data_IF_947513143467
#
_entry.id   IF_947513143467
#
_cell.length_a   1.000
_cell.length_b   1.000
_cell.length_c   1.000
_cell.angle_alpha   90.00
_cell.angle_beta   90.00
_cell.angle_gamma   90.00
#
_symmetry.space_group_name_H-M   'P 1'
#
loop_
_entity.id
_entity.type
_entity.pdbx_description
1 polymer ?
#
# COMPACT_ATOMS: atom_id res chain seq x y z
N UNK A 1 12.32 -3.49 4.02
CA UNK A 1 11.13 -2.96 3.53
C UNK A 1 10.56 -3.80 1.85
N UNK A 2 11.08 -4.10 1.19
CA UNK A 2 10.87 -5.06 0.00
C UNK A 2 10.70 -6.64 0.45
N UNK A 3 11.93 -7.16 1.24
CA UNK A 3 11.10 -8.27 1.97
C UNK A 3 10.15 -8.29 3.05
N UNK A 4 9.87 -7.50 3.86
CA UNK A 4 7.97 -7.34 4.59
C UNK A 4 7.37 -7.38 3.69
N UNK A 5 7.57 -6.37 2.63
CA UNK A 5 6.19 -6.71 1.80
C UNK A 5 6.13 -7.72 1.00
N UNK A 6 7.07 -8.42 0.76
CA UNK A 6 7.05 -9.89 -0.04
C UNK A 6 6.50 -10.79 1.46
N UNK A 7 6.69 -11.14 1.93
CA UNK A 7 6.44 -11.97 3.29
C UNK A 7 5.23 -11.66 3.48
N UNK A 8 4.58 -9.95 3.93
CA UNK A 8 3.01 -9.56 4.21
C UNK A 8 2.15 -10.51 2.87
N UNK A 9 2.80 -10.03 1.53
CA UNK A 9 2.28 -10.44 0.72
C UNK A 9 1.88 -12.18 0.59
N UNK A 10 2.72 -12.95 0.74
CA UNK A 10 3.10 -14.68 1.02
C UNK A 10 2.04 -15.28 1.37
N UNK A 11 1.60 -14.45 3.07
CA UNK A 11 1.41 -14.26 4.05
C UNK A 11 -0.30 -14.07 3.48
N UNK A 12 -0.60 -13.04 3.57
CA UNK A 12 -1.78 -12.84 2.91
C UNK A 12 -2.38 -13.68 2.04
N UNK A 13 -1.57 -14.31 0.73
CA UNK A 13 -2.17 -15.01 0.21
C UNK A 13 -2.33 -16.80 0.48
N UNK A 14 -1.39 -17.25 1.17
CA UNK A 14 -1.54 -18.20 2.08
C UNK A 14 -2.89 -18.40 3.27
N UNK A 15 -3.22 -16.96 3.93
CA UNK A 15 -4.19 -16.93 4.90
C UNK A 15 -5.84 -17.06 3.90
N UNK A 16 -5.39 -16.33 2.73
CA UNK A 16 -6.86 -15.74 1.75
C UNK A 16 -7.51 -17.15 1.07
N UNK A 17 -6.31 -17.91 0.94
CA UNK A 17 -6.96 -19.45 0.25
C UNK A 17 -6.98 -20.17 1.23
N UNK A 18 -6.71 -20.11 2.47
CA UNK A 18 -7.10 -21.03 3.92
C UNK A 18 -8.48 -20.91 4.14
N UNK A 19 -8.93 -19.51 3.80
CA UNK A 19 -10.09 -19.00 4.27
C UNK A 19 -11.14 -19.15 3.26
N UNK A 20 -10.83 -18.93 2.19
CA UNK A 20 -11.59 -19.79 0.99
C UNK A 20 -12.24 -21.27 0.42
N UNK A 21 -10.83 -21.76 0.84
CA UNK A 21 -10.92 -23.57 1.21
C UNK A 21 -12.01 -23.96 2.09
N UNK A 22 -11.83 -22.87 3.16
CA UNK A 22 -12.60 -23.35 4.84
C UNK A 22 -14.39 -22.55 4.35
N UNK A 23 -14.24 -21.77 3.25
CA UNK A 23 -16.08 -21.23 2.91
C UNK A 23 -16.47 -22.25 2.33
N UNK A 24 -15.72 -23.20 1.04
CA UNK A 24 -16.10 -24.06 0.42
C UNK A 24 -16.77 -25.17 1.17
N UNK A 25 -15.98 -25.72 1.83
CA UNK A 25 -16.03 -26.94 2.43
C UNK A 25 -17.49 -26.57 3.66
N UNK A 26 -17.85 -25.70 4.02
CA UNK A 26 -19.08 -25.02 4.67
C UNK A 26 -20.04 -24.67 3.68
N UNK A 27 -19.89 -24.01 2.47
CA UNK A 27 -21.17 -24.14 1.75
C UNK A 27 -21.35 -25.71 1.36
N UNK A 28 -20.32 -26.48 1.09
CA UNK A 28 -20.69 -27.86 0.81
C UNK A 28 -21.65 -28.98 2.11
N UNK A 29 -21.62 -28.40 3.24
CA UNK A 29 -22.32 -28.33 4.70
C UNK A 29 -23.53 -27.72 4.83
N UNK A 30 -23.88 -27.07 3.65
CA UNK A 30 -24.99 -26.47 4.03
C UNK A 30 -25.15 -25.05 5.06
N UNK A 31 -23.80 -24.44 4.31
CA UNK A 31 -24.16 -22.54 4.90
C UNK A 31 -25.06 -22.41 3.65
N UNK A 32 -25.78 -21.02 4.25
CA UNK A 32 -26.46 -20.29 3.20
C UNK A 32 -27.63 -20.99 3.12
N UNK A 33 -28.04 -22.42 3.80
CA UNK A 33 -29.65 -22.99 3.75
C UNK A 33 -30.53 -22.11 4.89
N UNK A 34 -31.70 -22.13 5.14
CA UNK A 34 -32.15 -21.86 7.26
C UNK A 34 -31.94 -22.72 7.89
N UNK A 35 -31.44 -22.31 8.70
CA UNK A 35 -31.38 -23.51 9.74
C UNK A 35 -32.03 -24.67 10.12
N UNK A 36 -33.32 -24.76 9.96
CA UNK A 36 -34.31 -25.66 9.72
C UNK A 36 -33.90 -26.78 8.21
N UNK A 37 -33.12 -26.65 7.18
CA UNK A 37 -33.32 -27.21 6.10
C UNK A 37 -31.81 -27.66 6.62
N UNK A 38 -31.17 -27.59 7.72
CA UNK A 38 -29.68 -27.94 7.44
C UNK A 38 -29.78 -29.54 8.16
N UNK A 39 -29.13 -30.48 8.31
CA UNK A 39 -28.70 -32.18 8.43
C UNK A 39 -28.43 -31.63 10.48
N UNK A 40 -29.38 -31.78 11.31
CA UNK A 40 -28.78 -31.70 12.65
C UNK A 40 -27.46 -32.16 13.13
N UNK A 41 -26.88 -33.65 12.18
CA UNK A 41 -25.67 -34.03 12.69
C UNK A 41 -24.39 -33.38 12.19
N UNK A 42 -24.85 -32.55 11.10
CA UNK A 42 -23.28 -31.77 10.73
C UNK A 42 -23.60 -29.91 11.50
N UNK A 43 -24.18 -29.82 12.41
CA UNK A 43 -23.95 -28.56 12.83
C UNK A 43 -22.87 -28.54 13.72
N UNK A 44 -22.86 -29.46 14.68
CA UNK A 44 -21.12 -29.28 15.73
C UNK A 44 -19.97 -29.47 14.66
N UNK A 45 -19.83 -29.95 13.52
CA UNK A 45 -18.92 -29.41 12.58
C UNK A 45 -18.66 -28.11 11.90
N UNK A 46 -20.24 -27.63 11.48
CA UNK A 46 -20.69 -26.42 10.99
C UNK A 46 -19.74 -25.33 11.93
N UNK A 47 -19.94 -25.32 13.34
CA UNK A 47 -19.66 -24.68 14.79
C UNK A 47 -18.29 -24.71 14.55
N UNK A 48 -17.39 -25.67 14.09
CA UNK A 48 -16.14 -25.81 14.41
C UNK A 48 -15.50 -24.67 13.41
N UNK A 49 -16.19 -25.30 12.37
CA UNK A 49 -15.56 -24.81 11.06
C UNK A 49 -15.60 -23.41 10.85
N UNK A 50 -16.97 -22.92 11.40
CA UNK A 50 -16.98 -21.45 11.32
C UNK A 50 -16.62 -20.81 12.41
N UNK A 51 -15.98 -21.44 13.61
CA UNK A 51 -14.84 -20.56 14.06
C UNK A 51 -13.48 -20.55 13.44
N UNK A 52 -12.96 -21.56 12.86
CA UNK A 52 -11.62 -21.32 12.57
C UNK A 52 -11.50 -20.58 11.37
N UNK A 53 -12.59 -20.62 10.47
CA UNK A 53 -13.11 -19.96 9.46
C UNK A 53 -12.71 -18.56 9.49
N UNK A 54 -13.90 -18.01 10.00
CA UNK A 54 -13.61 -16.25 10.90
C UNK A 54 -12.62 -16.08 10.69
N UNK A 55 -11.70 -16.57 12.07
CA UNK A 55 -10.33 -16.98 12.02
C UNK A 55 -9.14 -16.40 10.87
N UNK A 56 -9.08 -17.09 10.20
CA UNK A 56 -8.24 -17.01 8.85
C UNK A 56 -9.29 -15.85 8.09
N UNK A 57 -10.11 -15.73 8.11
CA UNK A 57 -11.11 -14.71 7.30
C UNK A 57 -10.35 -13.35 7.77
N UNK A 58 -10.49 -13.27 9.38
CA UNK A 58 -9.75 -12.12 9.66
C UNK A 58 -8.31 -11.64 9.50
N UNK A 59 -7.69 -12.64 9.75
CA UNK A 59 -6.17 -12.57 9.89
C UNK A 59 -6.26 -12.68 8.05
N UNK A 60 -7.15 -13.16 7.13
CA UNK A 60 -6.71 -12.55 5.69
C UNK A 60 -6.94 -11.11 5.46
N UNK A 61 -7.85 -10.25 6.55
CA UNK A 61 -8.29 -9.28 6.01
C UNK A 61 -7.31 -8.28 6.64
N UNK A 62 -6.26 -8.42 7.91
CA UNK A 62 -5.66 -7.71 8.81
C UNK A 62 -4.10 -7.94 7.69
N UNK A 63 -3.82 -8.66 7.43
CA UNK A 63 -2.91 -9.14 6.01
C UNK A 63 -3.13 -8.04 5.01
N UNK A 64 -4.09 -8.21 4.25
CA UNK A 64 -4.82 -7.61 3.42
C UNK A 64 -4.31 -6.10 3.34
N UNK A 65 -5.21 -5.48 4.22
CA UNK A 65 -4.91 -4.16 4.56
C UNK A 65 -3.49 -3.26 5.10
N UNK A 66 -2.66 -4.42 5.49
CA UNK A 66 -1.56 -3.92 5.55
C UNK A 66 -0.65 -4.06 4.90
N UNK A 67 -0.67 -4.84 3.56
CA UNK A 67 -0.25 -4.77 2.53
C UNK A 67 -0.78 -3.68 1.24
N UNK A 68 -2.34 -2.92 1.35
CA UNK A 68 -2.70 -2.30 0.81
C UNK A 68 -2.11 -0.71 1.05
N UNK A 69 -1.99 -0.80 2.51
CA UNK A 69 -1.51 0.48 3.43
C UNK A 69 -0.16 0.69 3.16
N UNK A 70 0.70 -0.29 3.35
CA UNK A 70 1.88 -0.10 3.16
C UNK A 70 2.38 0.48 1.62
N UNK A 71 1.72 -0.04 0.62
CA UNK A 71 1.74 0.00 -0.75
C UNK A 71 1.61 1.56 -0.67
N UNK A 72 0.19 1.92 -0.14
CA UNK A 72 -0.15 3.83 -0.26
C UNK A 72 1.20 4.11 0.64
N UNK A 73 1.29 4.05 1.32
CA UNK A 73 2.75 4.78 2.20
C UNK A 73 4.16 4.77 1.24
N UNK A 74 4.49 3.92 0.78
CA UNK A 74 5.51 3.87 -0.53
C UNK A 74 5.12 4.72 -1.17
N UNK A 75 4.40 5.74 -2.00
CA UNK A 75 3.68 6.46 -2.39
C UNK A 75 4.35 7.43 -2.18
N UNK A 76 3.56 8.34 -0.91
CA UNK A 76 3.08 8.89 -0.26
C UNK A 76 4.94 9.39 0.40
N UNK A 77 5.62 8.44 1.04
CA UNK A 77 7.12 8.94 1.41
C UNK A 77 7.74 9.45 0.26
N UNK A 78 7.48 9.43 -0.66
CA UNK A 78 8.32 10.43 -1.70
C UNK A 78 8.23 11.85 -1.24
N UNK A 79 6.58 12.32 -0.95
CA UNK A 79 6.53 13.61 -0.73
C UNK A 79 6.42 14.45 0.57
N UNK A 80 6.10 13.60 1.95
CA UNK A 80 5.37 14.52 3.07
C UNK A 80 5.68 13.38 4.27
N UNK A 81 6.51 14.08 4.87
CA UNK A 81 6.91 13.20 6.30
C UNK A 81 5.84 12.98 7.66
N UNK A 82 4.75 14.53 7.68
CA UNK A 82 4.00 14.51 8.10
C UNK A 82 2.40 12.86 8.49
N UNK A 83 2.38 12.99 7.17
CA UNK A 83 1.29 12.06 6.81
C UNK A 83 1.94 10.65 6.96
N UNK A 84 2.86 10.29 6.72
CA UNK A 84 3.77 9.46 7.21
C UNK A 84 3.28 8.87 8.80
N UNK A 85 3.32 9.60 9.83
CA UNK A 85 2.72 9.34 11.02
C UNK A 85 1.45 9.21 11.02
N UNK A 86 0.82 9.19 10.74
CA UNK A 86 -0.81 9.51 10.56
C UNK A 86 -1.28 8.26 10.05
N UNK A 87 -1.06 7.21 8.74
CA UNK A 87 -0.56 6.61 8.27
C UNK A 87 -0.46 5.34 9.13
N UNK A 88 0.75 5.78 9.77
CA UNK A 88 1.56 4.38 10.57
C UNK A 88 0.19 4.36 12.04
N UNK A 89 0.05 5.62 12.60
CA UNK A 89 -0.84 5.60 13.69
C UNK A 89 -2.40 4.60 13.41
N UNK A 90 -2.78 5.05 12.34
CA UNK A 90 -4.11 4.37 11.35
C UNK A 90 -3.41 2.79 11.19
N UNK A 91 -3.17 2.48 11.06
CA UNK A 91 -2.01 1.05 10.38
C UNK A 91 -2.44 0.26 11.95
N UNK A 92 -1.62 1.03 12.22
CA UNK A 92 -1.22 0.25 13.94
C UNK A 92 -2.46 -0.02 15.07
N UNK A 93 -3.04 1.13 14.84
CA UNK A 93 -4.34 1.18 15.58
C UNK A 93 -5.53 0.39 14.65
N UNK A 94 -5.53 -0.18 13.30
CA UNK A 94 -6.61 -0.98 12.55
C UNK A 94 -6.12 -2.73 12.87
N UNK A 95 -5.13 -2.90 13.34
CA UNK A 95 -3.98 -3.65 13.19
C UNK A 95 -4.51 -4.75 15.07
N UNK A 96 -4.22 -3.52 15.89
CA UNK A 96 -4.25 -3.65 17.45
C UNK A 96 -5.60 -3.93 17.64
N UNK A 97 -6.30 -3.38 17.00
CA UNK A 97 -7.69 -3.69 17.15
C UNK A 97 -8.58 -5.10 16.77
N UNK A 98 -8.03 -5.13 15.63
CA UNK A 98 -8.99 -6.56 14.50
C UNK A 98 -7.91 -7.75 15.77
N UNK A 99 -6.85 -7.58 16.15
CA UNK A 99 -5.99 -8.88 16.58
C UNK A 99 -6.17 -8.88 17.75
N UNK A 100 -6.91 -7.67 18.73
CA UNK A 100 -8.02 -8.24 19.83
C UNK A 100 -8.80 -8.60 20.06
N UNK A 101 -9.97 -8.51 18.65
CA UNK A 101 -11.10 -9.00 17.97
C UNK A 101 -10.67 -10.57 17.95
N UNK A 102 -9.35 -10.86 17.19
CA UNK A 102 -9.19 -11.71 17.11
C UNK A 102 -9.26 -13.20 18.31
N UNK A 103 -8.14 -12.60 18.76
CA UNK A 103 -8.50 -13.13 20.42
C UNK A 103 -9.44 -13.44 21.42
N UNK A 104 -10.54 -11.88 21.42
CA UNK A 104 -11.88 -12.36 21.68
C UNK A 104 -12.47 -13.49 21.01
N UNK A 105 -12.03 -13.88 19.76
CA UNK A 105 -12.83 -15.20 19.10
C UNK A 105 -12.77 -16.36 19.94
N UNK A 106 -11.18 -16.69 20.36
CA UNK A 106 -11.01 -17.65 21.30
C UNK A 106 -11.64 -17.81 22.71
N UNK A 107 -12.08 -16.83 23.23
CA UNK A 107 -12.48 -15.98 24.62
C UNK A 107 -13.90 -16.14 24.67
N UNK A 108 -14.31 -16.86 23.72
CA UNK A 108 -15.74 -16.68 23.81
C UNK A 108 -15.94 -17.84 24.94
N UNK A 109 -17.40 -17.31 25.74
CA UNK A 109 -18.37 -18.47 26.54
C UNK A 109 -18.57 -19.69 25.25
N UNK A 110 -18.83 -20.85 25.46
CA UNK A 110 -18.93 -21.97 24.56
C UNK A 110 -20.73 -22.04 25.95
N UNK A 111 -21.69 -21.60 25.13
CA UNK A 111 -23.27 -22.29 25.55
C UNK A 111 -23.46 -23.91 24.94
N UNK A 112 -22.28 -24.31 24.69
CA UNK A 112 -22.53 -25.88 23.89
C UNK A 112 -22.71 -26.95 25.64
N UNK A 113 -23.77 -28.01 25.02
CA UNK A 113 -23.82 -28.80 26.26
C UNK A 113 -22.73 -29.91 26.12
N UNK A 114 -21.62 -30.17 27.04
CA UNK A 114 -20.58 -30.36 27.24
C UNK A 114 -19.44 -29.84 27.84
N UNK A 115 -19.39 -28.92 27.28
CA UNK A 115 -18.35 -27.97 27.70
C UNK A 115 -17.96 -26.64 28.37
N UNK A 116 -19.33 -27.19 29.24
CA UNK A 116 -19.17 -26.08 30.26
C UNK A 116 -18.10 -25.59 30.92
N UNK A 117 -17.45 -24.99 30.78
CA UNK A 117 -16.40 -24.18 31.54
C UNK A 117 -17.25 -23.52 32.34
N UNK A 118 -17.63 -23.92 33.84
CA UNK A 118 -18.60 -23.41 34.51
C UNK A 118 -17.92 -21.37 34.77
N UNK A 119 -19.39 -20.49 34.27
CA UNK A 119 -18.93 -19.03 34.61
C UNK A 119 -18.67 -18.50 35.88
N UNK A 120 -17.68 -19.23 36.48
CA UNK A 120 -17.01 -19.28 37.79
C UNK A 120 -15.45 -18.39 37.33
N UNK A 121 -14.92 -18.85 36.29
CA UNK A 121 -13.45 -18.54 36.02
C UNK A 121 -14.20 -17.34 35.40
N UNK A 122 -13.11 -16.07 36.06
CA UNK A 122 -12.90 -14.98 35.04
C UNK A 122 -12.53 -14.56 34.19
N UNK A 123 -12.68 -15.37 33.38
CA UNK A 123 -11.48 -15.07 31.80
C UNK A 123 -12.84 -14.82 30.71
N UNK A 124 -14.02 -15.10 30.72
CA UNK A 124 -14.85 -15.77 30.09
C UNK A 124 -15.88 -14.37 29.74
N UNK A 125 -15.75 -14.42 28.05
CA UNK A 125 -16.72 -13.43 27.43
C UNK A 125 -17.84 -13.52 27.09
N UNK A 126 -19.05 -12.82 27.12
CA UNK A 126 -20.36 -13.10 26.84
C UNK A 126 -20.32 -13.18 25.33
N UNK A 127 -21.29 -13.78 24.49
CA UNK A 127 -21.01 -13.73 23.46
C UNK A 127 -21.67 -12.19 23.02
N UNK A 128 -22.83 -11.47 23.24
CA UNK A 128 -22.88 -10.21 23.15
C UNK A 128 -21.72 -8.89 23.19
N UNK A 129 -21.47 -8.92 23.98
CA UNK A 129 -20.03 -8.21 24.50
C UNK A 129 -18.57 -8.62 23.34
N UNK A 130 -18.42 -9.85 22.88
CA UNK A 130 -17.62 -9.89 21.88
C UNK A 130 -18.15 -9.51 20.71
N UNK A 131 -19.57 -9.68 20.27
CA UNK A 131 -20.18 -9.03 18.70
C UNK A 131 -19.92 -7.48 19.06
N UNK A 132 -20.52 -7.07 19.98
CA UNK A 132 -20.36 -5.24 19.82
C UNK A 132 -18.66 -5.01 19.50
N UNK A 133 -17.90 -5.84 20.40
CA UNK A 133 -16.37 -5.27 20.17
C UNK A 133 -15.81 -5.31 18.53
N UNK A 134 -16.60 -7.07 18.12
CA UNK A 134 -16.48 -7.02 16.75
C UNK A 134 -16.70 -5.96 15.62
N UNK A 135 -18.45 -5.25 15.89
CA UNK A 135 -19.13 -4.67 14.92
C UNK A 135 -17.92 -3.35 15.07
N UNK A 136 -17.74 -2.73 16.13
CA UNK A 136 -17.13 -1.84 16.53
C UNK A 136 -15.38 -1.67 15.82
N UNK A 137 -14.75 -2.77 15.90
CA UNK A 137 -13.52 -2.90 15.37
C UNK A 137 -13.53 -3.00 13.76
N UNK A 138 -14.38 -3.72 13.45
CA UNK A 138 -15.03 -3.45 11.62
C UNK A 138 -15.31 -2.27 11.25
N UNK A 139 -16.21 -2.00 12.31
CA UNK A 139 -16.44 0.02 11.88
C UNK A 139 -15.11 0.49 11.60
N UNK A 140 -14.59 0.85 12.37
CA UNK A 140 -13.30 1.39 12.61
C UNK A 140 -12.22 1.06 11.55
N UNK A 141 -12.00 -0.28 11.07
CA UNK A 141 -11.13 -0.59 9.93
C UNK A 141 -12.18 0.29 8.48
N UNK A 142 -13.45 -0.31 8.86
CA UNK A 142 -13.84 0.54 7.35
C UNK A 142 -13.72 1.88 7.13
N UNK A 143 -13.85 3.20 8.49
CA UNK A 143 -13.43 3.96 8.66
C UNK A 143 -12.05 4.38 8.20
N UNK A 144 -11.20 3.73 8.76
CA UNK A 144 -9.34 3.68 8.36
C UNK A 144 -9.54 3.68 6.98
N UNK A 145 -10.00 2.82 6.57
CA UNK A 145 -9.88 2.66 5.11
C UNK A 145 -10.51 3.98 3.91
N UNK A 146 -11.64 4.26 4.17
CA UNK A 146 -12.07 5.63 4.14
C UNK A 146 -11.43 6.78 3.89
N UNK A 147 -10.61 6.94 4.94
CA UNK A 147 -9.91 8.06 5.71
C UNK A 147 -8.48 7.96 4.67
N UNK A 148 -7.56 6.72 4.76
CA UNK A 148 -7.10 6.50 3.71
C UNK A 148 -6.36 6.77 2.31
N UNK A 149 -7.97 6.58 1.94
CA UNK A 149 -8.35 7.00 0.49
C UNK A 149 -8.09 8.59 0.50
N UNK A 150 -8.94 9.18 1.21
CA UNK A 150 -8.91 10.74 1.50
C UNK A 150 -7.92 11.10 1.73
N UNK A 151 -7.20 10.90 2.27
CA UNK A 151 -5.77 10.96 2.61
C UNK A 151 -4.47 11.08 1.52
N UNK A 152 -4.97 10.02 0.56
CA UNK A 152 -4.09 9.47 -0.89
C UNK A 152 -4.59 10.72 -1.92
N UNK A 153 -6.43 10.98 -2.13
CA UNK A 153 -6.67 11.99 -2.73
C UNK A 153 -6.00 13.27 -2.69
N UNK A 154 -5.84 13.60 -1.56
CA UNK A 154 -5.39 14.83 -1.11
C UNK A 154 -3.99 15.17 -1.57
N UNK A 155 -3.52 14.40 -1.49
CA UNK A 155 -2.15 14.43 -1.45
C UNK A 155 -1.73 14.40 -3.10
N UNK A 156 -2.92 13.85 -4.20
CA UNK A 156 -2.51 13.47 -5.36
C UNK A 156 -3.22 14.62 -5.88
N UNK A 157 -4.06 15.49 -6.06
CA UNK A 157 -4.14 16.73 -6.23
C UNK A 157 -3.69 17.94 -6.79
N UNK A 158 -2.50 18.02 -5.47
CA UNK A 158 -1.66 19.13 -6.23
C UNK A 158 -0.42 18.64 -7.28
N UNK A 159 -0.11 17.16 -7.74
CA UNK A 159 0.69 16.96 -8.13
C UNK A 159 0.75 17.02 -9.08
N UNK A 160 1.79 17.52 -10.22
CA UNK A 160 1.84 17.81 -11.41
C UNK A 160 2.54 16.01 -12.29
N UNK A 161 1.35 15.52 -11.83
CA UNK A 161 2.09 13.89 -12.73
C UNK A 161 1.05 13.57 -14.40
N UNK A 162 2.15 12.63 -15.01
CA UNK A 162 1.53 12.59 -16.25
C UNK A 162 -0.09 12.02 -16.05
N UNK A 163 -1.00 12.23 -17.04
CA UNK A 163 -2.36 12.30 -16.94
C UNK A 163 -2.55 10.56 -17.06
N UNK A 164 -1.30 9.95 -17.41
CA UNK A 164 -1.86 8.25 -17.68
C UNK A 164 -1.36 7.94 -15.93
N UNK A 165 -0.29 8.38 -15.17
CA UNK A 165 -0.15 7.91 -14.16
C UNK A 165 -1.12 8.35 -12.86
N UNK A 166 -2.06 9.12 -13.13
CA UNK A 166 -2.92 9.61 -12.46
C UNK A 166 -4.14 9.21 -12.10
N UNK A 167 -4.79 8.61 -13.58
CA UNK A 167 -5.84 8.00 -13.76
C UNK A 167 -5.20 6.47 -12.94
N UNK A 168 -4.33 5.94 -13.01
CA UNK A 168 -4.04 4.64 -11.98
C UNK A 168 -3.95 4.69 -10.71
N UNK A 169 -3.70 5.92 -9.90
CA UNK A 169 -3.67 6.27 -8.43
C UNK A 169 -5.30 6.88 -8.58
N UNK A 170 -6.33 7.58 -9.10
CA UNK A 170 -7.28 7.52 -8.87
C UNK A 170 -8.22 6.28 -8.83
N UNK A 171 -8.22 5.30 -9.56
CA UNK A 171 -8.59 4.00 -9.52
C UNK A 171 -8.22 3.03 -8.21
N UNK A 172 -6.96 3.33 -8.22
CA UNK A 172 -6.39 2.56 -6.77
C UNK A 172 -7.66 3.04 -5.58
N UNK A 173 -7.42 4.64 -5.17
CA UNK A 173 -8.28 5.05 -4.64
C UNK A 173 -9.64 5.09 -4.17
N UNK A 174 -10.01 4.84 -5.15
CA UNK A 174 -11.99 4.41 -5.85
C UNK A 174 -11.96 3.15 -5.13
N UNK A 175 -10.88 2.20 -5.12
CA UNK A 175 -11.18 0.88 -5.14
C UNK A 175 -10.89 0.79 -3.28
N UNK A 176 -10.09 1.73 -3.08
CA UNK A 176 -10.03 1.82 -1.52
C UNK A 176 -11.29 1.97 -0.76
N UNK A 177 -11.80 2.94 -1.21
CA UNK A 177 -13.67 3.86 -0.76
C UNK A 177 -14.23 2.63 -1.27
N UNK A 178 -14.38 1.98 -1.85
CA UNK A 178 -15.16 0.52 -2.03
C UNK A 178 -15.04 -0.10 -1.09
N UNK A 179 -13.95 -0.81 -1.15
CA UNK A 179 -13.80 -1.85 -0.12
C UNK A 179 -13.79 -0.95 1.58
N UNK A 180 -13.67 -0.16 1.92
CA UNK A 180 -14.20 0.60 3.03
C UNK A 180 -15.57 0.79 3.60
N UNK A 181 -16.49 1.06 2.22
CA UNK A 181 -18.15 0.89 2.14
C UNK A 181 -18.45 -0.61 2.39
N UNK A 182 -17.61 -1.36 1.62
CA UNK A 182 -18.31 -3.22 1.93
C UNK A 182 -17.96 -3.30 3.58
N UNK A 183 -16.51 -2.88 4.15
CA UNK A 183 -16.33 -3.26 5.37
C UNK A 183 -17.53 -2.86 6.30
N UNK A 184 -18.05 -0.97 5.98
CA UNK A 184 -19.33 -0.99 6.48
C UNK A 184 -20.67 -1.94 6.81
N UNK A 185 -20.52 -2.39 5.15
CA UNK A 185 -22.45 -3.17 5.23
C UNK A 185 -21.57 -4.42 5.85
N UNK A 186 -20.45 -4.67 5.80
CA UNK A 186 -20.33 -6.28 6.56
C UNK A 186 -21.32 -5.66 8.13
N UNK A 187 -20.45 -4.90 8.86
CA UNK A 187 -20.63 -4.60 10.38
C UNK A 187 -22.09 -4.45 10.28
N UNK A 188 -22.87 -4.10 9.22
CA UNK A 188 -24.67 -3.73 9.32
C UNK A 188 -24.88 -5.21 9.67
N UNK A 189 -24.28 -6.28 8.38
CA UNK A 189 -24.56 -7.56 8.57
C UNK A 189 -24.44 -8.30 9.74
N UNK A 190 -23.07 -8.00 10.62
CA UNK A 190 -23.06 -8.82 12.21
C UNK A 190 -23.74 -7.96 12.89
N UNK A 191 -24.14 -7.46 13.22
CA UNK A 191 -25.36 -6.65 14.20
C UNK A 191 -26.95 -7.39 13.59
N UNK A 192 -27.14 -7.85 12.39
CA UNK A 192 -28.50 -8.27 11.98
C UNK A 192 -28.15 -10.15 12.92
N UNK A 193 -26.89 -10.75 12.69
CA UNK A 193 -26.89 -11.98 13.13
C UNK A 193 -26.84 -12.09 14.77
N UNK A 194 -27.11 -11.17 15.60
CA UNK A 194 -27.16 -11.35 16.70
C UNK A 194 -28.56 -11.19 17.19
N UNK A 195 -29.75 -11.02 15.97
CA UNK A 195 -30.92 -10.87 16.25
C UNK A 195 -31.61 -11.63 15.09
N UNK A 196 -31.07 -12.77 14.04
CA UNK A 196 -31.64 -13.38 13.13
C UNK A 196 -30.99 -14.20 13.18
N UNK A 197 -31.47 -15.75 11.91
CA UNK A 197 -30.81 -16.77 12.04
C UNK A 197 -29.21 -16.87 11.25
N UNK A 198 -28.54 -17.22 12.43
CA UNK A 198 -27.09 -17.76 12.47
C UNK A 198 -26.70 -17.91 11.02
N UNK A 199 -27.24 -19.12 10.59
CA UNK A 199 -26.71 -20.17 9.20
C UNK A 199 -26.97 -19.36 8.11
N UNK A 200 -27.83 -18.22 8.66
CA UNK A 200 -28.21 -17.68 6.23
C UNK A 200 -27.36 -16.23 6.72
N UNK A 201 -27.40 -15.47 7.80
CA UNK A 201 -26.65 -14.51 7.65
C UNK A 201 -25.09 -14.65 7.46
N UNK A 202 -24.92 -15.80 8.15
CA UNK A 202 -22.92 -16.08 8.16
C UNK A 202 -22.44 -15.80 6.45
N UNK A 203 -23.60 -16.52 5.33
CA UNK A 203 -23.74 -16.05 4.34
C UNK A 203 -23.52 -15.09 3.80
N UNK A 204 -23.86 -14.03 3.69
CA UNK A 204 -23.71 -12.29 3.43
C UNK A 204 -22.53 -12.17 4.18
N UNK A 205 -21.76 -12.07 5.21
CA UNK A 205 -21.11 -11.70 5.80
C UNK A 205 -19.70 -12.37 5.15
N UNK A 206 -19.66 -13.66 4.56
CA UNK A 206 -18.73 -14.61 3.99
C UNK A 206 -18.42 -13.69 2.46
N UNK A 207 -19.48 -13.09 1.76
CA UNK A 207 -19.62 -12.58 0.44
C UNK A 207 -19.04 -11.46 0.50
N UNK A 208 -19.48 -10.46 2.09
CA UNK A 208 -18.80 -9.37 1.35
C UNK A 208 -17.41 -9.12 1.92
N UNK A 209 -16.94 -10.20 2.84
CA UNK A 209 -15.64 -10.24 3.09
C UNK A 209 -14.91 -10.68 1.75
N UNK A 210 -15.15 -11.43 1.19
CA UNK A 210 -14.59 -11.61 -0.29
C UNK A 210 -14.59 -10.35 -1.05
N UNK A 211 -15.83 -9.44 -1.18
CA UNK A 211 -15.31 -8.65 -1.94
C UNK A 211 -14.66 -7.53 -1.55
N UNK A 212 -14.55 -7.26 -0.25
CA UNK A 212 -13.81 -6.41 0.63
C UNK A 212 -12.28 -6.85 -0.08
N UNK A 213 -11.71 -8.14 0.48
CA UNK A 213 -10.32 -8.69 0.49
C UNK A 213 -9.99 -8.27 -1.20
N UNK A 214 -11.12 -8.95 -2.25
CA UNK A 214 -10.81 -8.64 -4.04
C UNK A 214 -10.73 -7.41 -3.79
N UNK A 215 -11.23 -6.56 -3.88
CA UNK A 215 -11.11 -4.66 -3.99
C UNK A 215 -9.74 -4.49 -3.46
N UNK A 216 -9.61 -4.79 -2.51
CA UNK A 216 -8.03 -4.37 -1.61
C UNK A 216 -7.21 -4.32 -2.90
N UNK A 217 -7.10 -5.68 -2.52
CA UNK A 217 -5.65 -6.62 -3.44
C UNK A 217 -5.75 -6.14 -5.26
N UNK A 218 -6.88 -5.71 -5.42
CA UNK A 218 -7.04 -4.87 -6.83
C UNK A 218 -6.43 -3.90 -6.74
N UNK A 219 -6.90 -2.98 -5.98
CA UNK A 219 -6.15 -1.46 -5.35
C UNK A 219 -4.63 -1.47 -4.80
N UNK A 220 -4.33 -2.27 -4.61
CA UNK A 220 -2.71 -2.76 -3.92
C UNK A 220 -1.98 -3.23 -5.19
N UNK A 221 -2.54 -4.04 -6.67
CA UNK A 221 -1.83 -4.23 -7.41
C UNK A 221 -1.13 -2.96 -8.37
N UNK A 222 -2.51 -1.61 -8.27
CA UNK A 222 -2.01 -0.63 -9.25
C UNK A 222 -1.17 -0.10 -9.22
N UNK A 223 0.03 -0.21 -8.72
CA UNK A 223 1.72 0.97 -8.69
C UNK A 223 2.37 -0.06 -8.86
N UNK A 224 2.53 -1.51 -9.62
CA UNK A 224 3.32 -2.30 -10.02
C UNK A 224 2.86 -2.46 -11.55
N UNK A 225 1.31 -2.20 -11.99
CA UNK A 225 0.84 -2.11 -13.53
C UNK A 225 1.84 -0.64 -13.75
N UNK A 226 2.05 0.82 -13.18
CA UNK A 226 2.78 1.53 -13.37
C UNK A 226 4.01 1.64 -13.79
N UNK A 227 4.72 0.60 -12.62
CA UNK A 227 6.22 0.63 -12.86
C UNK A 227 6.60 -0.55 -14.23
N UNK A 228 5.78 -1.28 -14.09
CA UNK A 228 5.81 -2.14 -15.61
C UNK A 228 5.43 -1.21 -16.84
N UNK A 229 4.79 -0.66 -16.55
CA UNK A 229 4.04 0.50 -17.82
C UNK A 229 5.58 1.06 -18.35
N UNK A 230 5.82 2.19 -17.39
CA UNK A 230 7.13 2.85 -17.23
C UNK A 230 8.34 2.25 -18.25
N UNK A 231 8.75 1.24 -17.75
CA UNK A 231 9.70 0.47 -17.96
C UNK A 231 9.65 -0.16 -19.71
N UNK A 232 8.48 -0.43 -19.91
CA UNK A 232 8.39 -0.72 -21.25
C UNK A 232 8.58 0.59 -22.74
N UNK A 233 7.95 1.56 -21.62
CA UNK A 233 7.98 2.66 -22.92
C UNK A 233 9.65 3.08 -22.67
N UNK A 234 10.01 3.33 -21.84
CA UNK A 234 11.50 3.99 -21.72
C UNK A 234 12.27 2.98 -23.04
N UNK A 235 11.81 1.85 -23.26
CA UNK A 235 12.87 1.39 -24.30
C UNK A 235 13.07 2.40 -25.56
N UNK A 236 14.42 2.92 -25.98
CA UNK A 236 14.77 4.20 -26.88
C UNK A 236 14.11 3.83 -28.24
N UNK A 237 13.04 4.13 -28.68
CA UNK A 237 12.63 4.39 -30.37
C UNK A 237 13.97 4.88 -31.17
N UNK A 238 14.87 3.88 -31.24
CA UNK A 238 16.11 4.52 -32.37
C UNK A 238 15.87 4.08 -33.35
N UNK A 239 15.28 4.69 -33.73
CA UNK A 239 15.01 4.92 -35.44
C UNK A 239 14.64 6.38 -35.57
N UNK A 240 15.65 7.14 -36.33
CA UNK A 240 15.58 8.08 -36.92
C UNK A 240 17.11 8.31 -37.24
N UNK A 241 17.09 8.04 -38.41
CA UNK A 241 18.49 8.39 -39.80
C UNK A 241 17.60 8.06 -41.06
N UNK A 242 16.04 9.26 -41.32
CA UNK A 242 15.67 9.76 -42.49
C UNK A 242 16.42 10.30 -43.35
N UNK A 243 16.66 10.18 -44.35
CA UNK A 243 16.84 11.30 -45.55
C UNK A 243 16.99 12.65 -45.23
N UNK A 244 18.00 13.77 -45.42
CA UNK A 244 17.90 15.14 -46.25
C UNK A 244 19.29 15.07 -46.89
N UNK A 245 19.22 14.01 -48.27
CA UNK A 245 20.12 15.03 -48.95
C UNK A 245 19.09 16.27 -49.71
N UNK A 246 20.16 17.20 -50.31
CA UNK A 246 19.87 18.48 -50.93
C UNK A 246 20.83 19.33 -50.49
N UNK A 247 21.97 19.38 -51.03
CA UNK A 247 22.29 19.95 -52.14
C UNK A 247 22.30 21.25 -52.11
N UNK A 248 23.64 22.10 -52.09
CA UNK A 248 23.96 23.61 -52.45
C UNK A 248 25.12 23.81 -51.82
N UNK A 249 26.34 23.87 -53.33
CA UNK A 249 27.04 24.29 -53.07
C UNK A 249 27.20 25.78 -53.43
N UNK A 250 27.62 26.78 -53.45
CA UNK A 250 28.56 27.89 -53.98
C UNK A 250 29.81 28.22 -54.12
N UNK A 251 30.64 27.98 -54.67
CA UNK A 251 32.26 28.80 -54.12
C UNK A 251 31.95 30.12 -54.19
N UNK A 252 33.19 30.68 -53.37
CA UNK A 252 33.99 31.47 -53.92
C UNK A 252 35.51 31.62 -53.84
N UNK A 253 35.80 32.03 -54.44
CA UNK A 253 37.89 32.42 -54.68
C UNK A 253 38.47 33.27 -54.49
N UNK A 254 39.35 32.87 -53.71
CA UNK A 254 40.45 34.16 -53.66
C UNK A 254 41.92 33.24 -53.19
N UNK A 255 42.88 33.50 -54.21
CA UNK A 255 43.81 33.16 -54.45
C UNK A 255 44.93 33.98 -53.85
N UNK A 256 46.20 33.64 -53.21
CA UNK A 256 47.27 33.87 -53.24
C UNK A 256 48.57 33.09 -52.17
N UNK A 257 49.67 32.81 -52.76
CA UNK A 257 50.53 31.80 -52.10
C UNK A 257 51.76 32.57 -51.67
N UNK A 258 52.62 31.90 -50.42
CA UNK A 258 53.83 32.02 -50.09
C UNK A 258 54.16 30.61 -49.30
N UNK A 259 55.41 30.10 -49.65
CA UNK A 259 56.38 29.05 -49.06
C UNK A 259 57.68 30.06 -49.01
N UNK A 260 58.77 29.07 -48.61
CA UNK A 260 58.70 28.03 -47.40
C UNK A 260 59.74 27.96 -46.08
N UNK A 261 59.79 27.74 -45.21
CA UNK A 261 60.45 26.61 -44.77
C UNK A 261 60.56 26.20 -43.33
N UNK A 262 60.59 24.99 -42.96
CA UNK A 262 61.82 24.32 -42.35
C UNK A 262 61.25 22.80 -41.71
N UNK A 263 62.23 22.10 -41.98
CA UNK A 263 61.83 20.88 -41.76
C UNK A 263 62.62 20.60 -40.21
N UNK A 264 61.78 19.88 -39.60
CA UNK A 264 62.27 19.80 -37.65
C UNK A 264 61.51 18.44 -37.56
N UNK A 265 61.88 17.34 -37.47
CA UNK A 265 61.56 16.04 -36.94
C UNK A 265 60.65 15.70 -35.59
N UNK A 266 59.47 14.96 -36.04
CA UNK A 266 59.28 13.75 -35.14
C UNK A 266 59.58 13.88 -33.44
N UNK A 267 58.76 13.40 -32.87
CA UNK A 267 58.64 12.81 -31.77
C UNK A 267 56.90 12.27 -30.99
N UNK A 268 56.61 11.30 -31.07
CA UNK A 268 55.34 10.90 -29.93
C UNK A 268 55.50 11.00 -28.94
N UNK A 269 54.89 10.80 -27.63
CA UNK A 269 54.50 11.50 -26.64
C UNK A 269 53.46 11.33 -25.51
N UNK A 270 52.76 10.39 -25.13
CA UNK A 270 51.75 10.38 -25.03
C UNK A 270 52.28 11.00 -23.09
N UNK A 271 50.16 11.07 -22.45
CA UNK A 271 50.07 11.58 -21.13
C UNK A 271 50.74 12.70 -20.24
N UNK A 272 49.90 13.27 -19.56
CA UNK A 272 49.16 13.24 -19.09
C UNK A 272 48.34 14.32 -18.14
N UNK A 273 47.47 14.47 -17.55
CA UNK A 273 46.38 15.94 -17.08
C UNK A 273 46.78 16.31 -15.86
N UNK A 274 46.38 17.05 -14.78
CA UNK A 274 46.97 17.86 -13.77
C UNK A 274 48.70 18.45 -13.00
N UNK A 275 48.65 19.36 -12.48
CA UNK A 275 47.70 20.25 -12.45
C UNK A 275 48.94 21.40 -11.40
N UNK A 276 48.48 22.41 -10.78
CA UNK A 276 48.84 23.81 -10.23
C UNK A 276 50.52 23.92 -10.62
N UNK A 277 50.89 25.21 -11.09
CA UNK A 277 51.34 26.54 -10.28
C UNK A 277 51.36 27.90 -10.59
N UNK A 278 50.99 28.79 -10.01
CA UNK A 278 51.67 30.06 -9.71
C UNK A 278 51.84 31.16 -11.44
N UNK A 279 50.95 32.01 -11.02
CA UNK A 279 51.58 33.51 -11.04
C UNK A 279 50.24 34.73 -10.82
N UNK A 280 50.71 34.83 -9.46
CA UNK A 280 50.76 36.60 -9.11
C UNK A 280 49.03 36.90 -9.24
N UNK A 281 48.45 37.65 -8.24
CA UNK A 281 49.19 38.60 -7.22
C UNK A 281 49.07 39.94 -7.90
N UNK A 282 47.97 41.18 -7.31
CA UNK A 282 48.07 41.96 -7.02
C UNK A 282 46.85 43.04 -6.92
N UNK A 283 46.73 44.03 -5.61
CA UNK A 283 46.45 44.55 -5.84
C UNK A 283 44.58 44.96 -5.04
N UNK A 284 44.71 44.76 -3.51
CA UNK A 284 43.76 45.69 -2.19
C UNK A 284 44.17 46.88 -2.46
N UNK A 285 43.18 47.98 -1.96
CA UNK A 285 43.81 48.38 -0.14
C UNK A 285 42.48 48.34 0.79
N UNK A 286 43.01 47.75 1.83
CA UNK A 286 42.55 47.71 3.57
C UNK A 286 42.11 49.20 3.46
N UNK A 287 41.38 49.29 4.29
CA UNK A 287 41.06 49.95 6.13
C UNK A 287 40.08 49.79 6.86
N UNK A 288 40.33 49.17 7.87
CA UNK A 288 39.96 49.72 9.80
C UNK A 288 38.63 49.34 9.87
N UNK A 289 38.50 49.19 10.81
CA UNK A 289 37.30 48.64 12.33
C UNK A 289 37.09 49.77 12.77
N UNK A 290 35.78 49.51 13.03
CA UNK A 290 35.72 50.39 14.32
C UNK A 290 34.32 49.17 15.59
N UNK A 291 34.93 49.02 16.52
CA UNK A 291 34.38 48.68 18.09
C UNK A 291 32.87 49.89 18.21
N UNK A 292 31.41 49.09 19.12
CA UNK A 292 31.28 49.24 20.14
C UNK A 292 30.02 48.84 20.32
N UNK A 293 29.31 47.99 21.53
CA UNK A 293 28.71 47.76 22.61
C UNK A 293 27.40 48.28 22.78
N UNK A 294 26.18 48.04 23.14
CA UNK A 294 25.92 47.87 24.45
C UNK A 294 24.99 47.56 24.62
N UNK A 295 24.42 46.04 25.77
CA UNK A 295 23.75 45.90 26.93
C UNK A 295 22.10 46.21 26.84
N UNK A 296 21.59 45.74 27.69
CA UNK A 296 20.01 44.87 27.63
C UNK A 296 18.88 45.13 28.52
N UNK A 297 17.65 44.52 28.47
CA UNK A 297 16.50 44.62 29.58
C UNK A 297 15.63 45.37 29.19
N UNK A 298 14.27 45.26 29.53
CA UNK A 298 13.56 44.21 30.82
C UNK A 298 13.25 42.83 30.16
#
# INVERSE_FOLDING_TARGET
MIVAFLLTSVYRQLFSCVDHATATVMANLGVGKHIFEVDPANLPMLHTLNRVGVTFAISACVWTKTSWALTMLRIVRATQDYMRVIVWCLLVSVNILMDVGLILNFMKCDDEPGLTMSPNEMWCWTNLTAANYNVFSAAWSGLADIVLALLAWVIILPMQMRSNEKIGVAVAMSLGLVSGAMALAKTANVLLMAKMDFTYEVTNLIIWTAAEISSLIMAASVPFIRLFVKNKLSTPKSYSSGAQRLNEQPQDKSTTPSVPTTVGSSRRGWRAHSGDSDLLADSLPEMAEHNSSLGPYP
#
